data_IF_339708159505
#
_entry.id   IF_339708159505
#
_cell.length_a   1.000
_cell.length_b   1.000
_cell.length_c   1.000
_cell.angle_alpha   90.00
_cell.angle_beta   90.00
_cell.angle_gamma   90.00
#
_symmetry.space_group_name_H-M   'P 1'
#
loop_
_entity.id
_entity.type
_entity.pdbx_description
1 polymer ?
#
# COMPACT_ATOMS: atom_id res chain seq x y z
N UNK A 1 -0.19 0.61 -14.02
CA UNK A 1 0.90 1.42 -14.32
C UNK A 1 0.91 2.66 -15.11
N UNK A 2 0.09 2.65 -15.61
CA UNK A 2 -0.01 4.12 -16.84
C UNK A 2 -0.21 5.41 -15.88
N UNK A 3 -0.78 5.25 -14.80
CA UNK A 3 -1.09 6.47 -13.80
C UNK A 3 -0.08 7.19 -13.32
N UNK A 4 1.10 6.86 -13.53
CA UNK A 4 2.44 8.22 -13.39
C UNK A 4 1.93 8.81 -14.27
N UNK A 5 2.09 8.11 -15.80
CA UNK A 5 2.05 9.14 -17.36
C UNK A 5 0.74 10.41 -17.19
N UNK A 6 -0.38 9.69 -16.84
CA UNK A 6 -1.60 10.14 -17.01
C UNK A 6 -1.74 11.28 -15.46
N UNK A 7 -0.51 11.07 -14.65
CA UNK A 7 -0.69 12.31 -13.73
C UNK A 7 0.70 13.30 -13.48
N UNK A 8 0.98 12.84 -14.80
CA UNK A 8 2.40 14.01 -14.77
C UNK A 8 1.81 15.85 -14.82
N UNK A 9 2.05 16.44 -14.14
CA UNK A 9 2.20 17.82 -14.02
C UNK A 9 3.21 18.66 -14.05
N UNK A 10 3.06 19.24 -15.08
CA UNK A 10 4.02 20.60 -15.77
C UNK A 10 5.60 19.88 -16.14
N UNK A 11 4.97 19.18 -16.57
CA UNK A 11 5.82 17.94 -17.50
C UNK A 11 6.83 16.97 -16.40
N UNK A 12 6.14 16.47 -15.30
CA UNK A 12 6.93 16.11 -14.33
C UNK A 12 6.36 14.61 -13.85
N UNK A 13 6.95 13.86 -13.78
CA UNK A 13 6.20 12.22 -13.72
C UNK A 13 5.79 12.26 -12.21
N UNK A 14 4.95 11.50 -11.18
CA UNK A 14 5.45 11.71 -10.08
C UNK A 14 5.94 9.71 -9.71
N UNK A 15 7.11 9.78 -8.61
CA UNK A 15 7.76 8.52 -8.57
C UNK A 15 6.80 7.47 -8.96
N UNK A 16 7.68 6.24 -9.50
CA UNK A 16 7.25 5.36 -9.62
C UNK A 16 6.43 4.08 -8.81
N UNK A 17 7.13 4.94 -7.67
CA UNK A 17 6.25 3.87 -6.23
C UNK A 17 5.45 4.02 -5.58
N UNK A 18 4.59 5.29 -6.01
CA UNK A 18 2.84 5.53 -6.18
C UNK A 18 2.17 4.53 -6.40
N UNK A 19 2.70 3.40 -8.06
CA UNK A 19 1.61 2.35 -8.40
C UNK A 19 2.19 0.83 -7.90
N UNK A 20 3.15 1.13 -6.38
CA UNK A 20 3.28 -0.70 -6.32
C UNK A 20 3.30 -0.18 -4.34
N UNK A 21 2.68 0.29 -3.55
CA UNK A 21 2.09 0.03 -2.79
C UNK A 21 2.69 1.03 -1.61
N UNK A 22 2.07 1.93 -1.04
CA UNK A 22 2.07 2.63 -0.04
C UNK A 22 1.37 2.37 0.99
N UNK A 23 1.77 2.62 2.61
CA UNK A 23 1.40 3.15 3.15
C UNK A 23 1.24 3.94 4.23
N UNK A 24 0.38 4.45 4.80
CA UNK A 24 0.02 5.76 5.35
C UNK A 24 -1.29 5.60 6.29
N UNK A 25 -0.93 6.13 7.46
CA UNK A 25 -1.93 6.85 8.72
C UNK A 25 -3.12 7.62 7.76
N UNK A 26 -4.38 7.73 7.78
CA UNK A 26 -5.63 8.73 7.72
C UNK A 26 -6.27 9.27 8.69
N UNK A 27 -7.13 9.92 8.62
CA UNK A 27 -8.23 10.22 9.77
C UNK A 27 -7.32 10.57 11.04
N UNK A 28 -6.12 10.74 11.15
CA UNK A 28 -5.73 11.66 12.12
C UNK A 28 -4.80 10.32 12.84
N UNK A 29 -4.70 9.07 12.53
CA UNK A 29 -3.94 8.00 12.66
C UNK A 29 -2.21 8.38 12.39
N UNK A 30 -1.70 8.58 13.66
CA UNK A 30 -0.10 8.39 13.95
C UNK A 30 0.70 7.51 13.36
N UNK A 31 2.10 6.95 12.59
CA UNK A 31 2.62 6.05 12.45
C UNK A 31 4.18 6.61 12.20
N UNK A 32 4.94 5.58 12.32
CA UNK A 32 6.42 5.95 11.73
C UNK A 32 6.25 5.13 10.30
N UNK A 33 6.97 5.94 9.42
CA UNK A 33 7.36 5.25 7.81
C UNK A 33 8.68 4.52 8.13
N UNK A 34 9.03 3.35 7.77
CA UNK A 34 10.20 2.51 7.59
C UNK A 34 10.64 2.81 6.07
N UNK A 35 10.15 3.50 5.36
CA UNK A 35 10.58 3.98 3.92
C UNK A 35 10.40 5.49 3.89
N UNK A 36 10.35 6.73 4.53
CA UNK A 36 9.80 8.03 4.40
C UNK A 36 9.32 8.29 3.27
N UNK A 37 8.25 9.18 2.78
CA UNK A 37 8.28 9.96 1.39
C UNK A 37 6.84 10.99 2.19
N UNK A 38 7.57 12.13 2.92
CA UNK A 38 7.06 12.79 4.03
C UNK A 38 6.57 11.65 5.09
N UNK A 39 5.15 12.10 5.10
CA UNK A 39 4.10 10.99 6.35
C UNK A 39 3.98 9.82 5.96
N UNK A 40 4.57 9.52 4.48
CA UNK A 40 3.99 7.97 4.32
C UNK A 40 4.74 7.54 3.83
N UNK A 41 5.49 6.35 3.67
CA UNK A 41 5.73 5.15 3.55
C UNK A 41 5.60 4.13 2.12
N UNK A 42 6.79 4.58 1.50
CA UNK A 42 7.09 4.13 -0.01
C UNK A 42 7.15 2.98 -0.37
N UNK A 43 6.97 2.15 -1.43
CA UNK A 43 7.62 0.82 -1.38
C UNK A 43 9.23 0.83 -2.09
N UNK A 44 9.69 0.38 -1.63
CA UNK A 44 11.45 -0.18 -1.74
C UNK A 44 11.65 -0.81 -3.42
N UNK A 45 10.35 -1.53 -3.29
CA UNK A 45 10.41 -2.31 -4.76
C UNK A 45 9.34 -2.24 -5.55
N UNK A 46 9.48 -1.83 -6.87
CA UNK A 46 8.70 -2.27 -7.85
C UNK A 46 8.08 -3.35 -8.55
N UNK A 47 6.71 -4.00 -7.55
CA UNK A 47 6.57 -5.58 -7.72
C UNK A 47 5.39 -5.49 -8.67
N UNK A 48 4.51 -4.44 -8.50
CA UNK A 48 3.03 -4.20 -9.17
C UNK A 48 2.97 -4.38 -10.75
N UNK A 49 2.03 -5.41 -11.14
CA UNK A 49 1.98 -5.88 -12.54
C UNK A 49 1.30 -5.10 -13.27
N UNK A 50 0.93 -4.73 -14.71
CA UNK A 50 -0.07 -3.99 -15.54
C UNK A 50 -1.15 -3.88 -15.53
N UNK A 51 -2.38 -3.59 -15.23
CA UNK A 51 -3.48 -3.63 -15.59
C UNK A 51 -4.33 -4.85 -16.10
N UNK A 52 -5.20 -5.35 -15.47
CA UNK A 52 -5.85 -6.73 -16.23
C UNK A 52 -5.10 -7.81 -16.04
N UNK A 53 -3.71 -7.32 -15.46
CA UNK A 53 -2.74 -8.67 -14.49
C UNK A 53 -3.34 -8.65 -12.84
N UNK A 54 -3.18 -9.78 -12.41
CA UNK A 54 -3.46 -10.26 -11.03
C UNK A 54 -2.33 -10.00 -10.09
N UNK A 55 -2.45 -9.10 -9.34
CA UNK A 55 -1.05 -9.13 -8.13
C UNK A 55 -2.04 -9.65 -6.66
N UNK A 56 -0.82 -10.35 -6.20
CA UNK A 56 -1.03 -10.46 -4.55
C UNK A 56 -0.71 -9.99 -3.36
N UNK A 57 -1.50 -9.25 -2.41
CA UNK A 57 -0.93 -8.24 -1.31
C UNK A 57 -0.83 -9.44 -0.34
N UNK A 58 -0.37 -9.59 0.77
CA UNK A 58 -0.37 -9.84 1.86
C UNK A 58 0.37 -8.41 2.53
N UNK A 59 -0.86 -7.91 3.48
CA UNK A 59 -0.68 -7.51 4.81
C UNK A 59 -0.29 -7.96 6.17
N UNK A 60 0.76 -7.71 6.85
CA UNK A 60 1.02 -8.67 8.40
C UNK A 60 1.23 -7.20 9.26
N UNK A 61 -0.29 -7.64 10.25
CA UNK A 61 -0.40 -6.28 11.53
C UNK A 61 -0.08 -7.00 12.91
N UNK A 62 1.00 -6.48 13.34
CA UNK A 62 1.49 -7.14 15.00
C UNK A 62 1.72 -5.98 15.54
N UNK A 63 0.83 -5.58 16.81
CA UNK A 63 1.32 -4.50 17.62
C UNK A 63 1.66 -3.54 16.97
N UNK A 64 0.71 -2.72 16.16
CA UNK A 64 0.90 -1.53 15.51
C UNK A 64 2.06 -1.41 14.31
N UNK A 65 3.04 -2.41 14.12
CA UNK A 65 3.52 -2.66 12.59
C UNK A 65 3.00 -3.46 11.79
N UNK A 66 2.96 -2.76 10.83
CA UNK A 66 2.22 -3.28 9.35
C UNK A 66 3.24 -3.24 8.06
N UNK A 67 3.36 -4.63 7.88
CA UNK A 67 4.13 -5.29 6.94
C UNK A 67 3.27 -5.59 5.48
N UNK A 68 3.94 -4.47 4.51
CA UNK A 68 2.97 -5.06 3.49
C UNK A 68 3.79 -5.89 2.35
N UNK A 69 3.59 -6.96 1.96
CA UNK A 69 4.07 -8.17 0.63
C UNK A 69 3.42 -7.51 -0.86
N UNK A 70 3.69 -7.32 -1.45
CA UNK A 70 3.23 -7.44 -3.20
C UNK A 70 3.97 -8.15 -4.11
N UNK A 71 3.17 -9.23 -4.69
CA UNK A 71 3.70 -10.44 -5.60
C UNK A 71 5.04 -11.35 -4.53
N UNK A 72 4.75 -12.01 -3.06
CA UNK A 72 5.89 -12.70 -3.04
C UNK A 72 6.51 -11.77 -1.95
N UNK A 73 6.83 -10.62 -1.51
CA UNK A 73 8.25 -9.86 -1.34
C UNK A 73 7.49 -9.06 -0.55
N UNK A 74 8.30 -8.94 1.13
CA UNK A 74 7.92 -7.78 1.48
C UNK A 74 8.31 -6.35 1.02
N UNK A 75 7.98 -4.92 0.41
CA UNK A 75 8.36 -4.34 0.11
C UNK A 75 8.46 -2.79 0.59
N UNK A 76 7.41 -3.03 1.99
CA UNK A 76 7.00 -1.80 2.32
C UNK A 76 6.54 -2.08 4.20
N UNK A 77 7.20 -0.67 5.15
CA UNK A 77 6.20 -1.26 6.10
C UNK A 77 5.91 0.33 6.85
N UNK A 78 5.20 0.00 8.29
CA UNK A 78 4.75 1.52 8.60
C UNK A 78 4.90 0.37 10.40
N UNK A 79 5.47 1.24 11.49
CA UNK A 79 5.55 0.80 12.92
C UNK A 79 5.14 2.24 14.08
N UNK A 80 4.79 1.65 15.12
CA UNK A 80 4.29 2.42 16.32
C UNK A 80 3.10 3.02 15.75
N UNK A 81 2.10 2.65 14.59
CA UNK A 81 0.79 2.97 14.71
C UNK A 81 -0.22 3.47 15.87
N UNK A 82 -0.35 4.33 16.18
CA UNK A 82 -1.56 4.74 17.45
C UNK A 82 -2.96 3.91 17.43
N UNK A 83 -3.47 3.08 16.40
CA UNK A 83 -4.56 2.41 16.01
C UNK A 83 -4.57 1.03 16.02
N UNK A 84 -4.44 0.26 16.72
CA UNK A 84 -4.09 -1.36 16.64
C UNK A 84 -4.82 -2.33 16.54
N UNK A 85 -6.36 -1.78 16.13
CA UNK A 85 -7.84 -2.43 15.76
C UNK A 85 -8.47 -1.74 14.65
N UNK A 86 -9.35 -2.44 13.71
CA UNK A 86 -10.78 -1.90 13.28
C UNK A 86 -11.29 -2.58 12.23
N UNK A 87 -11.54 -2.26 11.14
CA UNK A 87 -12.08 -2.96 10.51
C UNK A 87 -11.31 -2.73 8.58
N UNK A 88 -11.23 -3.67 7.84
CA UNK A 88 -11.13 -3.95 6.70
C UNK A 88 -11.82 -3.71 5.39
N UNK A 89 -11.31 -2.35 5.10
CA UNK A 89 -11.88 -2.13 3.73
C UNK A 89 -11.60 -2.26 1.94
N UNK A 90 -12.32 -2.11 1.50
CA UNK A 90 -11.31 -2.70 -0.22
C UNK A 90 -11.97 -1.21 -0.93
N UNK A 91 -11.41 -0.41 -1.18
CA UNK A 91 -11.52 0.56 -1.84
C UNK A 91 -11.15 0.40 -3.53
N UNK A 92 -12.13 0.90 -4.02
CA UNK A 92 -11.73 1.41 -6.15
C UNK A 92 -12.33 2.89 -5.82
N UNK A 93 -11.06 3.42 -6.09
CA UNK A 93 -10.81 4.82 -6.79
C UNK A 93 -11.00 5.00 -8.37
N UNK A 94 -11.89 5.93 -8.65
CA UNK A 94 -11.54 6.29 -10.27
C UNK A 94 -11.86 5.49 -11.38
N UNK A 95 -11.71 3.54 -10.91
CA UNK A 95 -11.85 3.03 -12.15
C UNK A 95 -12.43 1.38 -11.46
N UNK A 96 -13.15 0.83 -11.99
CA UNK A 96 -13.44 -0.40 -11.84
C UNK A 96 -12.20 -1.06 -10.87
N UNK A 97 -12.22 -1.92 -9.82
CA UNK A 97 -11.04 -2.74 -9.60
C UNK A 97 -12.08 -4.39 -9.15
N UNK A 98 -11.31 -5.58 -8.87
CA UNK A 98 -11.79 -6.91 -8.81
C UNK A 98 -11.18 -7.37 -8.04
N UNK A 99 -11.32 -8.39 -7.00
CA UNK A 99 -10.74 -8.33 -5.86
C UNK A 99 -10.92 -9.76 -5.93
N UNK A 100 -10.37 -11.17 -5.25
CA UNK A 100 -10.43 -12.36 -5.20
C UNK A 100 -9.60 -13.35 -4.40
N UNK A 101 -9.78 -13.90 -3.63
CA UNK A 101 -9.37 -14.80 -3.13
C UNK A 101 -8.89 -14.21 -1.63
N UNK A 102 -9.63 -13.31 -0.87
CA UNK A 102 -9.70 -12.78 0.59
C UNK A 102 -9.32 -13.81 1.59
N UNK A 103 -8.52 -14.07 2.13
CA UNK A 103 -8.02 -14.27 3.33
C UNK A 103 -7.96 -13.59 4.59
N UNK A 104 -8.48 -13.99 5.89
CA UNK A 104 -7.74 -13.22 6.80
C UNK A 104 -7.37 -14.54 8.14
N UNK A 105 -6.38 -14.61 8.83
CA UNK A 105 -5.79 -14.79 9.49
C UNK A 105 -5.58 -14.28 10.95
N UNK A 106 -6.54 -14.84 11.76
CA UNK A 106 -6.27 -13.83 12.89
C UNK A 106 -4.76 -14.52 13.93
N UNK A 107 -4.44 -13.36 14.59
CA UNK A 107 -2.92 -13.67 14.74
C UNK A 107 -3.17 -13.19 16.82
N UNK A 108 -2.38 -14.50 17.36
CA UNK A 108 -2.34 -14.04 18.93
C UNK A 108 -1.43 -12.97 19.60
#
# INVERSE_FOLDING_TARGET
LEWIRLNTRDGVEPPIAYVHGELFGVGGVEIIPENPRGKRSKSIENRVKGTKEWNIYEVVCVDGNIKLSVNGKFVNGITNSSQKKGYICLEAEGSEIHFRNIQIIELD
#
